data_IF_124364194526
#
_entry.id   IF_124364194526
#
_cell.length_a   1.000
_cell.length_b   1.000
_cell.length_c   1.000
_cell.angle_alpha   90.00
_cell.angle_beta   90.00
_cell.angle_gamma   90.00
#
_symmetry.space_group_name_H-M   'P 1'
#
loop_
_entity.id
_entity.type
_entity.pdbx_description
1 polymer ?
#
# COMPACT_ATOMS: atom_id res chain seq x y z
N UNK A 1 -28.06 0.36 32.31
CA UNK A 1 -27.05 0.33 31.70
C UNK A 1 -25.61 -0.79 32.59
N UNK A 2 -26.13 -2.12 32.11
CA UNK A 2 -24.95 -3.11 32.02
C UNK A 2 -24.08 -2.95 31.40
N UNK A 3 -22.49 -2.07 31.85
CA UNK A 3 -21.71 -1.59 31.55
C UNK A 3 -21.01 -2.98 30.50
N UNK A 4 -20.93 -3.35 29.49
CA UNK A 4 -20.06 -4.40 28.80
C UNK A 4 -18.53 -3.93 28.92
N UNK A 5 -17.66 -4.56 29.99
CA UNK A 5 -16.00 -4.39 29.88
C UNK A 5 -16.09 -4.17 28.79
N UNK A 6 -14.51 -4.01 28.41
CA UNK A 6 -14.19 -3.96 27.16
C UNK A 6 -13.62 -5.68 26.98
N UNK A 7 -13.01 -6.36 28.15
CA UNK A 7 -13.48 -7.87 28.44
C UNK A 7 -14.23 -8.28 27.69
N UNK A 8 -15.46 -8.28 27.89
CA UNK A 8 -16.80 -8.68 27.67
C UNK A 8 -16.99 -8.76 26.56
N UNK A 9 -16.76 -7.53 25.42
CA UNK A 9 -16.67 -7.60 24.24
C UNK A 9 -15.65 -8.36 23.34
N UNK A 10 -14.53 -8.28 24.10
CA UNK A 10 -13.15 -9.42 23.23
C UNK A 10 -13.99 -10.76 23.81
N UNK A 11 -14.00 -11.10 24.69
CA UNK A 11 -14.99 -12.50 24.62
C UNK A 11 -15.90 -12.91 24.05
N UNK A 12 -16.83 -11.79 23.53
CA UNK A 12 -17.79 -12.21 22.34
C UNK A 12 -17.36 -12.17 21.16
N UNK A 13 -16.78 -11.34 21.08
CA UNK A 13 -16.28 -11.86 19.08
C UNK A 13 -14.95 -12.83 19.39
N UNK A 14 -14.15 -13.40 20.11
CA UNK A 14 -13.51 -14.56 20.10
C UNK A 14 -14.66 -15.64 20.17
N UNK A 15 -15.89 -15.63 21.13
CA UNK A 15 -16.52 -16.72 20.89
C UNK A 15 -17.36 -16.84 19.58
N UNK A 16 -17.63 -15.64 19.60
CA UNK A 16 -18.47 -15.81 17.34
C UNK A 16 -17.41 -16.26 16.87
N UNK A 17 -15.96 -15.86 16.89
CA UNK A 17 -15.28 -16.33 15.63
C UNK A 17 -14.69 -17.35 15.56
N UNK A 18 -15.39 -18.42 16.65
CA UNK A 18 -14.31 -19.52 16.79
C UNK A 18 -12.72 -19.90 17.42
N UNK A 19 -12.58 -18.74 18.34
CA UNK A 19 -11.28 -18.81 18.53
C UNK A 19 -10.75 -18.73 20.08
N UNK A 20 -12.19 -19.26 20.45
CA UNK A 20 -11.54 -20.03 22.05
C UNK A 20 -11.24 -21.18 22.03
N UNK A 21 -10.73 -21.87 22.68
CA UNK A 21 -10.42 -23.20 22.90
C UNK A 21 -11.87 -24.14 24.32
N UNK A 22 -11.37 -25.28 23.80
CA UNK A 22 -13.18 -26.28 24.04
C UNK A 22 -13.44 -25.49 25.78
N UNK A 23 -12.48 -25.57 26.36
CA UNK A 23 -12.20 -24.96 27.63
C UNK A 23 -12.92 -23.81 28.24
N UNK A 24 -12.48 -22.91 27.41
CA UNK A 24 -12.80 -21.66 27.86
C UNK A 24 -13.63 -21.20 26.76
N UNK A 25 -14.62 -21.79 26.00
CA UNK A 25 -15.98 -22.10 25.45
C UNK A 25 -16.77 -22.65 26.43
N UNK A 26 -16.38 -23.46 27.09
CA UNK A 26 -17.46 -24.41 28.35
C UNK A 26 -17.13 -23.78 29.12
N UNK A 27 -16.98 -22.42 29.70
CA UNK A 27 -16.40 -21.36 31.17
C UNK A 27 -17.11 -20.33 30.49
N UNK A 28 -17.05 -19.80 29.39
CA UNK A 28 -17.89 -18.29 28.67
C UNK A 28 -19.48 -18.72 28.58
N UNK A 29 -20.00 -20.18 27.74
CA UNK A 29 -21.35 -20.40 27.91
C UNK A 29 -22.07 -20.66 29.61
N UNK A 30 -21.08 -20.80 30.45
CA UNK A 30 -21.84 -20.89 31.68
C UNK A 30 -21.83 -18.99 32.56
N UNK A 31 -21.00 -18.58 31.67
CA UNK A 31 -20.93 -17.06 31.83
C UNK A 31 -21.83 -16.48 31.23
N UNK A 32 -22.84 -16.41 29.85
CA UNK A 32 -23.65 -16.56 29.45
C UNK A 32 -24.87 -17.21 29.88
N UNK A 33 -25.00 -18.33 30.61
CA UNK A 33 -25.88 -18.51 31.35
C UNK A 33 -26.36 -17.60 32.54
N UNK A 34 -25.38 -17.09 33.30
CA UNK A 34 -25.60 -16.16 34.32
C UNK A 34 -25.87 -15.05 34.46
N UNK A 35 -25.04 -14.51 33.26
CA UNK A 35 -25.45 -12.59 32.42
C UNK A 35 -26.29 -12.42 31.10
N UNK A 36 -27.59 -12.44 31.61
CA UNK A 36 -28.35 -12.11 30.17
C UNK A 36 -27.76 -11.33 29.44
N UNK A 37 -27.19 -10.21 30.16
CA UNK A 37 -27.00 -9.08 28.87
C UNK A 37 -25.83 -9.39 28.07
N UNK A 38 -24.71 -10.34 28.27
CA UNK A 38 -24.02 -10.97 27.51
C UNK A 38 -24.46 -11.64 26.17
N UNK A 39 -25.76 -12.22 27.20
CA UNK A 39 -26.59 -13.48 26.01
C UNK A 39 -27.47 -12.49 24.98
N UNK A 40 -28.10 -11.29 25.11
CA UNK A 40 -28.38 -10.23 24.29
C UNK A 40 -27.29 -9.56 23.55
N UNK A 41 -26.63 -9.53 23.83
CA UNK A 41 -24.91 -9.00 23.32
C UNK A 41 -24.98 -9.99 21.69
N UNK A 42 -24.55 -11.16 22.04
CA UNK A 42 -24.18 -12.37 21.36
C UNK A 42 -25.18 -12.50 20.45
N UNK A 43 -26.49 -12.06 20.62
CA UNK A 43 -27.88 -12.11 19.63
C UNK A 43 -27.73 -11.09 18.90
N UNK A 44 -27.59 -9.81 19.56
CA UNK A 44 -27.71 -8.81 18.63
C UNK A 44 -26.44 -8.76 17.61
N UNK A 45 -25.33 -8.95 18.23
CA UNK A 45 -24.19 -9.34 16.93
C UNK A 45 -23.89 -10.22 16.05
N UNK A 46 -24.84 -11.59 16.40
CA UNK A 46 -25.57 -12.47 15.47
C UNK A 46 -26.63 -11.50 14.47
N UNK A 47 -27.06 -11.45 14.92
CA UNK A 47 -28.35 -10.79 14.15
C UNK A 47 -27.93 -9.64 13.25
N UNK A 48 -26.85 -8.72 13.92
CA UNK A 48 -25.87 -7.58 12.95
C UNK A 48 -25.12 -8.86 11.71
N UNK A 49 -24.81 -9.38 11.89
CA UNK A 49 -23.91 -10.18 10.96
C UNK A 49 -24.47 -10.77 10.02
N UNK A 50 -25.48 -11.57 10.24
CA UNK A 50 -26.93 -11.83 9.23
C UNK A 50 -27.63 -11.30 8.54
N UNK A 51 -27.47 -9.80 8.99
CA UNK A 51 -28.03 -8.83 8.05
C UNK A 51 -27.01 -8.00 6.95
N UNK A 52 -26.24 -8.09 7.38
CA UNK A 52 -25.07 -7.48 6.83
C UNK A 52 -25.19 -7.73 4.89
N UNK A 53 -24.74 -9.16 4.74
CA UNK A 53 -25.01 -9.66 3.64
C UNK A 53 -26.63 -9.42 2.42
N UNK A 54 -27.23 -9.00 3.12
CA UNK A 54 -28.71 -8.41 2.95
C UNK A 54 -28.90 -7.37 2.31
N UNK A 55 -27.49 -5.87 2.62
CA UNK A 55 -27.70 -4.48 2.53
C UNK A 55 -27.00 -4.73 1.15
N UNK A 56 -27.50 -3.91 -0.16
CA UNK A 56 -26.63 -4.08 -1.30
C UNK A 56 -25.71 -2.69 -1.35
N UNK A 57 -25.44 -2.70 -2.09
CA UNK A 57 -24.09 -1.66 -2.02
C UNK A 57 -24.94 -0.32 -2.29
N UNK A 58 -25.81 -0.26 -3.25
CA UNK A 58 -26.67 0.76 -3.49
C UNK A 58 -27.28 1.19 -2.94
N UNK A 59 -27.73 1.23 -1.91
CA UNK A 59 -28.42 1.08 -0.90
C UNK A 59 -28.46 2.45 0.04
N UNK A 60 -29.00 3.49 0.23
CA UNK A 60 -29.12 4.75 0.92
C UNK A 60 -29.03 4.09 2.40
N UNK A 61 -28.37 5.16 2.77
CA UNK A 61 -28.25 4.92 3.98
C UNK A 61 -29.22 5.19 5.45
N UNK A 62 -30.40 5.84 4.91
CA UNK A 62 -31.44 5.27 5.84
C UNK A 62 -32.44 4.38 5.38
N UNK A 63 -32.10 3.56 4.88
CA UNK A 63 -32.54 2.50 3.88
C UNK A 63 -31.78 1.17 5.27
N UNK A 64 -30.93 1.06 4.76
CA UNK A 64 -29.91 0.54 5.51
C UNK A 64 -29.91 0.50 6.54
N UNK A 65 -30.05 1.29 7.43
CA UNK A 65 -30.24 1.73 8.92
C UNK A 65 -31.59 0.82 9.29
N UNK A 66 -33.12 0.88 8.52
CA UNK A 66 -33.80 0.60 8.84
C UNK A 66 -33.91 -0.85 8.45
N UNK A 67 -32.77 -1.45 7.98
CA UNK A 67 -33.16 -3.27 7.27
C UNK A 67 -32.41 -3.63 8.83
N UNK A 68 -31.01 -2.81 9.12
CA UNK A 68 -30.47 -3.52 10.20
C UNK A 68 -31.35 -3.09 11.44
N UNK A 69 -32.01 -2.42 11.90
CA UNK A 69 -32.87 -1.51 13.03
C UNK A 69 -34.38 -3.00 12.67
N UNK A 70 -34.61 -3.60 11.54
CA UNK A 70 -35.56 -4.04 11.25
C UNK A 70 -35.04 -5.96 11.96
N UNK A 71 -33.78 -6.27 11.67
CA UNK A 71 -33.17 -6.91 12.14
C UNK A 71 -32.32 -8.03 13.14
N UNK A 72 -33.03 -6.63 14.29
CA UNK A 72 -32.90 -6.68 16.00
C UNK A 72 -34.07 -7.35 16.24
N UNK A 73 -33.80 -8.44 17.63
CA UNK A 73 -34.66 -9.08 18.05
C UNK A 73 -35.69 -8.13 18.95
N UNK A 74 -37.59 -8.53 18.54
CA UNK A 74 -38.50 -6.61 18.95
C UNK A 74 -38.27 -7.05 20.24
N UNK A 75 -37.91 -8.13 21.16
CA UNK A 75 -38.09 -8.56 22.41
C UNK A 75 -37.36 -8.06 23.47
N UNK A 76 -36.44 -6.96 22.59
CA UNK A 76 -35.60 -5.79 23.33
C UNK A 76 -36.45 -4.87 23.83
N UNK A 77 -37.21 -4.92 25.31
CA UNK A 77 -37.94 -4.11 26.39
C UNK A 77 -38.13 -2.73 25.79
N UNK A 78 -36.79 -1.88 25.54
CA UNK A 78 -36.72 -0.46 25.03
C UNK A 78 -35.95 -0.27 23.87
N UNK A 79 -36.16 0.22 22.54
CA UNK A 79 -35.29 0.56 22.05
C UNK A 79 -34.45 1.86 21.94
N UNK A 80 -34.56 2.80 23.32
CA UNK A 80 -33.73 3.78 23.55
C UNK A 80 -32.81 2.98 24.28
N UNK A 81 -32.38 1.72 24.54
CA UNK A 81 -31.23 1.31 25.62
C UNK A 81 -30.21 0.77 24.56
N UNK A 82 -30.47 0.39 23.27
CA UNK A 82 -29.54 -0.36 22.62
C UNK A 82 -29.21 0.87 21.43
N UNK A 83 -29.63 2.10 21.39
CA UNK A 83 -29.06 3.02 20.48
C UNK A 83 -27.91 3.44 20.15
N UNK A 84 -27.19 3.27 21.27
CA UNK A 84 -25.99 3.74 21.75
C UNK A 84 -24.76 2.62 21.02
N UNK A 85 -25.16 1.25 21.68
CA UNK A 85 -24.11 0.18 21.39
C UNK A 85 -24.45 0.01 19.44
N UNK A 86 -25.51 0.62 19.25
CA UNK A 86 -26.05 -0.01 17.81
C UNK A 86 -25.39 1.49 16.51
N UNK A 87 -25.75 2.63 17.29
CA UNK A 87 -24.48 3.27 16.52
C UNK A 87 -23.12 3.26 16.64
N UNK A 88 -22.15 2.80 17.66
CA UNK A 88 -20.95 1.84 17.52
C UNK A 88 -20.66 1.24 16.56
N UNK A 89 -21.44 -0.05 16.70
CA UNK A 89 -21.81 -1.73 16.14
C UNK A 89 -21.65 -1.68 14.64
N UNK A 90 -23.05 -0.38 14.43
CA UNK A 90 -22.80 0.30 12.95
C UNK A 90 -21.85 1.09 12.78
N UNK A 91 -21.06 1.66 13.38
CA UNK A 91 -19.87 2.71 12.88
C UNK A 91 -18.61 1.39 13.01
N UNK A 92 -18.95 0.78 13.70
CA UNK A 92 -17.88 -0.19 13.27
C UNK A 92 -18.07 -1.76 12.22
N UNK A 93 -19.27 -1.54 11.72
CA UNK A 93 -19.52 -2.84 10.81
C UNK A 93 -19.17 -1.54 9.57
N UNK A 94 -19.83 -0.15 9.63
CA UNK A 94 -19.55 0.20 8.34
C UNK A 94 -18.24 0.58 8.02
N UNK A 95 -18.14 1.14 8.82
CA UNK A 95 -16.08 0.61 8.98
C UNK A 95 -15.38 -0.57 8.15
N UNK A 96 -15.92 -1.55 8.71
CA UNK A 96 -15.93 -2.87 7.70
C UNK A 96 -16.20 -3.03 6.81
N UNK A 97 -17.47 -2.59 6.03
CA UNK A 97 -18.59 -2.56 4.79
C UNK A 97 -17.54 -1.86 3.60
N UNK A 98 -16.86 -0.93 4.10
CA UNK A 98 -16.21 -0.03 3.02
C UNK A 98 -14.57 -0.77 2.58
N UNK A 99 -14.19 -1.87 3.42
CA UNK A 99 -12.92 -2.21 2.98
C UNK A 99 -12.40 -3.62 3.41
N UNK A 100 -13.58 -4.44 3.45
CA UNK A 100 -13.67 -6.05 3.48
C UNK A 100 -13.36 -6.71 2.20
N UNK A 101 -12.55 -6.65 1.54
CA UNK A 101 -12.59 -8.02 0.50
C UNK A 101 -11.56 -9.14 0.58
N UNK A 102 -12.02 -10.13 0.78
CA UNK A 102 -11.15 -11.22 1.68
C UNK A 102 -9.99 -11.83 0.79
N UNK A 103 -9.65 -11.76 -0.20
CA UNK A 103 -9.00 -12.21 -1.46
C UNK A 103 -8.48 -10.85 -2.69
N UNK A 104 -7.69 -10.43 -2.43
CA UNK A 104 -7.12 -9.60 -4.23
C UNK A 104 -6.31 -10.46 -4.69
N UNK A 105 -6.79 -11.14 -5.54
CA UNK A 105 -6.41 -11.98 -7.15
C UNK A 105 -6.16 -10.77 -7.83
N UNK A 106 -5.13 -10.08 -8.03
CA UNK A 106 -4.66 -8.99 -9.44
C UNK A 106 -4.18 -10.37 -10.47
N UNK A 107 -4.61 -10.33 -11.56
CA UNK A 107 -3.51 -10.85 -12.23
C UNK A 107 -3.82 -9.83 -13.54
N UNK A 108 -2.35 -9.39 -13.52
CA UNK A 108 -1.93 -8.66 -14.57
C UNK A 108 -1.84 -7.28 -14.57
N UNK A 109 -0.95 -6.23 -14.21
CA UNK A 109 -0.79 -5.15 -14.08
C UNK A 109 -0.23 -4.69 -12.92
N UNK A 110 0.35 -3.21 -12.81
CA UNK A 110 1.14 -2.67 -11.32
C UNK A 110 0.00 -2.30 -10.39
N UNK A 111 -0.06 -3.11 -9.25
CA UNK A 111 -1.02 -2.63 -8.45
C UNK A 111 -0.78 -1.59 -6.84
N UNK A 112 -1.18 -0.91 -7.55
CA UNK A 112 -1.15 0.53 -6.29
C UNK A 112 -1.71 0.54 -5.04
N UNK A 113 -0.70 0.08 -4.03
CA UNK A 113 -1.81 -0.07 -2.89
C UNK A 113 -1.32 0.84 -1.71
N UNK A 114 -2.64 1.65 -1.42
CA UNK A 114 -2.16 2.77 -0.35
C UNK A 114 -2.02 2.21 0.64
N UNK A 115 -1.30 2.42 1.80
CA UNK A 115 -0.92 1.84 3.66
C UNK A 115 -2.01 2.55 4.43
N UNK A 116 -2.90 2.89 4.26
CA UNK A 116 -4.52 3.21 4.28
C UNK A 116 -5.58 2.02 3.99
N UNK A 117 -5.26 1.69 3.15
CA UNK A 117 -6.28 0.48 2.17
C UNK A 117 -5.62 -0.91 2.59
N UNK A 118 -4.75 -0.97 3.84
CA UNK A 118 -4.58 -2.56 3.49
C UNK A 118 -5.38 -3.30 4.54
N UNK A 119 -5.90 -4.63 3.66
CA UNK A 119 -7.04 -5.27 4.40
C UNK A 119 -6.23 -6.14 4.98
N UNK A 120 -7.42 -6.58 6.31
CA UNK A 120 -6.58 -7.81 7.31
C UNK A 120 -6.89 -8.85 5.98
N UNK A 121 -5.79 -9.56 6.09
CA UNK A 121 -6.15 -11.45 5.56
C UNK A 121 -4.79 -11.63 4.52
N UNK A 122 -4.80 -12.77 4.28
CA UNK A 122 -3.73 -13.04 2.90
C UNK A 122 -3.61 -12.44 1.98
N UNK A 123 -2.94 -12.26 0.88
CA UNK A 123 -3.43 -11.17 -0.02
C UNK A 123 -1.92 -12.21 -1.01
N UNK A 124 -2.43 -12.37 -2.54
CA UNK A 124 -0.91 -13.41 -3.43
C UNK A 124 -1.15 -11.87 -4.39
N UNK A 125 -0.22 -10.95 -4.61
CA UNK A 125 0.13 -9.99 -5.64
C UNK A 125 1.04 -10.23 -6.46
N UNK A 126 0.92 -10.64 -7.78
CA UNK A 126 1.13 -10.98 -9.45
C UNK A 126 1.75 -9.78 -9.88
N UNK A 127 2.88 -9.29 -10.21
CA UNK A 127 2.89 -8.02 -10.55
C UNK A 127 3.77 -6.76 -9.99
N UNK A 128 3.90 -5.64 -10.55
CA UNK A 128 4.38 -4.68 -9.78
C UNK A 128 3.87 -4.28 -9.04
N UNK A 129 4.31 -4.30 -7.43
CA UNK A 129 3.57 -3.89 -6.14
C UNK A 129 4.20 -2.25 -5.83
N UNK A 130 3.37 -1.61 -5.53
CA UNK A 130 3.26 0.04 -5.70
C UNK A 130 2.78 0.29 -4.04
N UNK A 131 4.00 0.38 -2.98
CA UNK A 131 3.20 0.96 -2.02
C UNK A 131 3.50 2.24 -1.35
N UNK A 132 2.48 3.06 -1.46
CA UNK A 132 2.28 4.91 -1.05
C UNK A 132 1.56 4.38 0.62
N UNK A 133 2.01 5.96 0.77
CA UNK A 133 1.51 6.36 2.37
C UNK A 133 1.82 7.67 2.39
N UNK A 134 0.59 7.94 3.02
CA UNK A 134 0.25 9.80 3.18
C UNK A 134 0.51 10.43 4.10
N UNK A 135 1.07 9.54 5.26
CA UNK A 135 1.12 10.38 6.80
C UNK A 135 2.30 9.26 7.60
N UNK A 136 3.19 9.83 8.46
CA UNK A 136 4.11 9.89 9.30
C UNK A 136 3.65 9.09 10.56
N UNK A 137 2.45 8.20 10.59
CA UNK A 137 2.51 7.28 11.32
C UNK A 137 1.57 5.53 10.83
N UNK A 138 1.98 5.64 9.82
CA UNK A 138 0.80 4.30 8.99
C UNK A 138 1.71 3.28 9.21
N UNK A 139 1.94 2.39 10.78
CA UNK A 139 1.97 1.28 11.12
C UNK A 139 1.63 0.09 10.23
N UNK A 140 2.34 -0.46 9.22
CA UNK A 140 2.14 -1.39 8.46
C UNK A 140 2.30 -2.92 9.65
N UNK A 141 1.00 -3.27 10.02
CA UNK A 141 1.09 -4.27 11.22
C UNK A 141 -0.53 -4.02 12.20
N UNK A 142 -1.88 -4.09 11.16
CA UNK A 142 -2.69 -4.76 11.62
C UNK A 142 -2.89 -5.98 11.55
N UNK A 143 -2.90 -6.96 12.88
CA UNK A 143 -2.37 -8.23 13.44
C UNK A 143 -2.49 -9.17 12.41
N UNK A 144 -3.22 -9.29 11.45
CA UNK A 144 -3.72 -10.52 9.87
C UNK A 144 -3.01 -10.56 8.59
N UNK A 145 -2.53 -9.22 8.43
CA UNK A 145 -2.37 -8.96 6.76
C UNK A 145 -1.07 -9.19 6.16
N UNK A 146 -1.13 -10.41 5.25
CA UNK A 146 0.33 -11.02 5.16
C UNK A 146 0.02 -11.44 3.75
N UNK A 147 1.00 -10.84 3.23
CA UNK A 147 1.30 -10.05 1.61
C UNK A 147 2.20 -11.18 0.95
N UNK A 148 1.85 -12.18 0.42
CA UNK A 148 2.54 -12.97 -0.30
C UNK A 148 2.91 -12.49 -1.90
N UNK A 149 4.21 -12.31 -2.08
CA UNK A 149 4.32 -11.45 -3.58
C UNK A 149 5.44 -12.71 -4.07
N UNK A 150 4.67 -12.87 -5.51
CA UNK A 150 5.14 -13.78 -7.11
C UNK A 150 6.38 -13.54 -6.83
N UNK A 151 7.57 -14.38 -6.85
CA UNK A 151 8.76 -14.27 -7.11
C UNK A 151 9.33 -13.29 -8.19
N UNK A 152 8.64 -13.25 -9.45
CA UNK A 152 8.40 -12.42 -10.54
C UNK A 152 8.21 -10.61 -10.71
N UNK A 153 7.55 -10.66 -9.08
CA UNK A 153 7.18 -9.20 -9.04
C UNK A 153 8.12 -8.33 -8.28
N UNK A 154 8.01 -7.36 -8.43
CA UNK A 154 9.06 -5.49 -7.77
C UNK A 154 7.81 -5.30 -7.30
N UNK A 155 8.66 -5.05 -6.03
CA UNK A 155 7.63 -4.14 -5.08
C UNK A 155 8.71 -2.97 -5.14
N UNK A 156 7.13 -1.61 -5.26
CA UNK A 156 8.06 -0.31 -5.16
C UNK A 156 7.61 0.34 -4.01
N UNK A 157 8.84 0.73 -2.75
CA UNK A 157 7.70 1.76 -1.56
C UNK A 157 8.50 3.09 -2.78
N UNK A 158 7.06 3.68 -2.40
CA UNK A 158 7.13 4.84 -3.03
C UNK A 158 6.82 6.18 -1.82
N UNK A 159 6.88 7.17 -1.68
CA UNK A 159 6.93 8.45 -1.13
C UNK A 159 7.20 8.13 0.49
N UNK A 160 6.42 8.47 1.16
CA UNK A 160 7.07 8.83 3.03
C UNK A 160 6.90 7.56 3.65
N UNK A 161 6.27 5.97 3.23
CA UNK A 161 5.34 5.07 3.90
C UNK A 161 6.98 4.47 4.60
N UNK A 162 8.08 5.01 5.03
CA UNK A 162 9.00 4.60 6.05
C UNK A 162 9.67 5.39 6.88
N UNK A 163 9.28 6.70 6.38
CA UNK A 163 9.22 8.07 7.70
C UNK A 163 8.61 7.68 9.15
N UNK A 164 7.93 6.82 9.35
CA UNK A 164 7.90 6.43 10.73
C UNK A 164 6.91 5.16 10.57
N UNK A 165 7.67 3.88 10.21
CA UNK A 165 7.32 2.90 10.01
C UNK A 165 8.37 1.62 9.59
N UNK A 166 7.85 0.09 9.72
CA UNK A 166 8.77 -1.03 9.00
C UNK A 166 7.96 -1.80 8.16
N UNK A 167 8.70 -2.10 6.68
CA UNK A 167 7.87 -3.42 6.53
C UNK A 167 8.28 -3.96 6.34
N UNK A 168 7.67 -5.54 6.73
CA UNK A 168 7.87 -6.76 6.72
C UNK A 168 7.87 -7.44 5.71
N UNK A 169 8.81 -8.31 4.71
CA UNK A 169 8.62 -8.72 3.62
C UNK A 169 9.12 -10.59 3.53
N UNK A 170 8.07 -11.36 3.55
CA UNK A 170 8.64 -12.51 3.53
C UNK A 170 8.49 -13.09 2.03
N UNK A 171 9.62 -14.13 1.58
CA UNK A 171 9.97 -15.09 0.17
C UNK A 171 10.91 -14.34 -0.63
N UNK A 172 10.32 -14.43 -1.94
CA UNK A 172 11.98 -14.01 -2.76
C UNK A 172 11.04 -12.68 -3.55
N UNK A 173 11.99 -11.58 -3.33
CA UNK A 173 11.54 -10.03 -4.31
C UNK A 173 12.55 -9.46 -4.23
N UNK A 174 12.88 -8.96 -5.76
CA UNK A 174 13.48 -7.35 -6.03
C UNK A 174 12.65 -6.51 -5.46
N UNK A 175 13.13 -5.30 -4.61
CA UNK A 175 12.83 -4.22 -3.63
C UNK A 175 13.55 -3.51 -4.71
N UNK A 176 12.93 -2.12 -4.82
CA UNK A 176 13.33 -0.66 -4.58
C UNK A 176 12.83 -0.03 -3.27
N UNK A 177 13.90 0.53 -2.47
CA UNK A 177 13.94 1.40 -1.70
C UNK A 177 14.56 3.07 -1.54
N UNK A 178 13.97 3.83 -1.86
CA UNK A 178 14.84 5.01 -2.20
C UNK A 178 15.96 5.20 -3.51
N UNK A 179 17.31 4.88 -3.48
CA UNK A 179 17.84 4.86 -4.46
C UNK A 179 18.51 3.29 -4.19
N UNK A 180 17.93 2.57 -3.71
CA UNK A 180 18.59 1.43 -3.01
C UNK A 180 18.20 0.09 -3.89
N UNK A 181 18.62 -0.44 -4.55
CA UNK A 181 18.27 -2.30 -4.99
C UNK A 181 18.54 -3.34 -3.89
N UNK A 182 17.56 -3.95 -3.36
CA UNK A 182 17.55 -4.97 -2.63
C UNK A 182 16.85 -5.78 -3.30
N UNK A 183 17.67 -7.24 -3.04
CA UNK A 183 16.68 -8.62 -3.56
C UNK A 183 16.81 -9.57 -2.38
N UNK A 184 15.80 -9.72 -1.86
CA UNK A 184 15.17 -10.34 -0.68
C UNK A 184 14.97 -12.11 -1.04
N UNK A 185 15.91 -12.80 -0.39
CA UNK A 185 15.37 -14.28 -0.81
C UNK A 185 15.27 -14.84 1.20
N UNK A 186 14.23 -14.84 1.59
CA UNK A 186 14.03 -14.77 3.13
C UNK A 186 13.24 -14.38 3.64
N UNK A 187 12.92 -13.67 5.05
CA UNK A 187 12.62 -12.86 5.45
C UNK A 187 13.14 -11.55 6.14
N UNK A 188 12.90 -10.80 5.78
CA UNK A 188 13.80 -8.95 6.31
C UNK A 188 12.66 -8.59 6.45
N UNK A 189 13.42 -7.08 7.57
CA UNK A 189 12.57 -5.75 8.17
C UNK A 189 13.53 -4.54 7.68
N UNK A 190 12.18 -3.83 7.08
CA UNK A 190 12.92 -2.44 6.12
C UNK A 190 12.44 -1.22 7.18
N UNK A 191 13.12 -0.38 7.14
CA UNK A 191 13.12 0.85 8.05
C UNK A 191 14.09 2.06 8.08
N UNK A 192 13.19 2.96 8.14
CA UNK A 192 14.21 4.29 7.95
C UNK A 192 14.15 4.85 9.36
N UNK A 193 13.54 4.73 10.50
CA UNK A 193 14.00 4.55 12.08
C UNK A 193 14.89 3.44 12.47
N UNK A 194 15.20 4.30 13.59
CA UNK A 194 15.47 3.07 14.38
C UNK A 194 14.47 2.62 15.02
N UNK A 195 14.65 1.30 15.48
CA UNK A 195 13.15 0.42 15.73
C UNK A 195 13.84 0.26 17.70
N UNK A 196 13.32 1.32 18.13
CA UNK A 196 13.46 1.78 19.26
C UNK A 196 12.55 0.70 20.10
N UNK A 197 12.57 0.09 20.69
CA UNK A 197 11.51 -0.07 21.55
C UNK A 197 10.14 -0.90 21.35
N UNK A 198 9.68 -1.17 19.96
CA UNK A 198 8.28 -1.05 19.51
C UNK A 198 8.80 -2.85 18.79
N UNK A 199 9.36 -3.59 19.16
CA UNK A 199 9.98 -4.65 18.16
C UNK A 199 10.06 -5.84 18.98
N UNK A 200 9.25 -6.03 20.08
CA UNK A 200 8.71 -6.84 21.09
C UNK A 200 7.87 -7.81 20.65
N UNK A 201 7.43 -8.07 19.95
CA UNK A 201 6.19 -8.71 19.68
C UNK A 201 6.11 -9.21 17.96
N UNK A 202 6.99 -9.97 17.96
CA UNK A 202 6.82 -11.36 16.54
C UNK A 202 6.54 -12.20 16.47
N UNK A 203 5.50 -12.74 16.62
CA UNK A 203 4.33 -14.12 16.93
C UNK A 203 4.33 -15.12 15.96
N UNK A 204 6.05 -15.16 15.33
CA UNK A 204 6.57 -16.31 14.95
C UNK A 204 7.60 -16.90 15.72
N UNK A 205 7.93 -16.28 16.40
CA UNK A 205 8.75 -16.91 17.18
C UNK A 205 8.69 -18.25 18.11
N UNK A 206 8.84 -19.64 18.31
CA UNK A 206 8.35 -20.57 19.08
C UNK A 206 8.60 -19.73 20.50
N UNK A 207 7.74 -20.30 21.55
CA UNK A 207 7.99 -19.78 23.13
C UNK A 207 9.53 -20.18 23.80
N UNK A 208 10.59 -19.05 23.49
CA UNK A 208 11.90 -19.15 23.79
C UNK A 208 12.66 -19.20 22.92
N UNK A 209 12.70 -18.90 21.49
CA UNK A 209 13.43 -17.76 20.80
C UNK A 209 13.30 -16.44 21.15
N UNK A 210 14.23 -16.37 22.06
CA UNK A 210 14.39 -14.62 21.93
C UNK A 210 15.17 -14.34 20.73
N UNK A 211 14.87 -13.33 20.38
CA UNK A 211 15.56 -12.46 19.19
C UNK A 211 16.67 -11.78 19.82
N UNK A 212 17.95 -12.23 19.46
CA UNK A 212 18.83 -12.40 20.60
C UNK A 212 19.45 -10.56 20.65
N UNK A 213 19.12 -10.25 22.22
CA UNK A 213 19.18 -9.01 22.33
C UNK A 213 20.06 -7.95 21.66
N UNK A 214 21.35 -8.66 21.42
CA UNK A 214 22.29 -7.90 20.93
C UNK A 214 22.30 -7.27 19.64
N UNK A 215 21.19 -7.79 19.03
CA UNK A 215 20.45 -7.36 17.60
C UNK A 215 19.72 -6.49 17.24
N UNK A 216 18.49 -6.33 18.69
CA UNK A 216 18.03 -5.08 19.02
C UNK A 216 18.75 -3.81 19.63
N UNK A 217 19.39 -3.80 19.71
CA UNK A 217 20.71 -2.75 20.19
C UNK A 217 21.42 -2.58 19.23
N UNK A 218 22.32 -3.53 18.29
CA UNK A 218 22.94 -3.28 17.26
C UNK A 218 22.19 -2.05 16.53
N UNK A 219 21.16 -2.42 16.20
CA UNK A 219 19.59 -1.69 15.33
C UNK A 219 19.35 -0.03 15.95
N UNK A 220 19.69 0.11 17.25
CA UNK A 220 19.40 1.22 18.15
C UNK A 220 20.54 2.26 17.99
N UNK A 221 21.90 1.81 17.61
CA UNK A 221 23.37 2.72 17.57
C UNK A 221 23.29 3.29 15.91
N UNK A 222 22.85 2.51 15.24
CA UNK A 222 22.88 2.72 14.05
C UNK A 222 22.15 4.11 13.32
N UNK A 223 20.71 4.06 13.60
CA UNK A 223 19.76 4.45 12.95
C UNK A 223 19.13 5.58 13.39
N UNK A 224 20.29 6.31 14.62
CA UNK A 224 20.38 7.85 14.98
C UNK A 224 20.62 8.81 14.12
N UNK A 225 21.07 8.68 12.95
CA UNK A 225 21.82 9.39 11.99
C UNK A 225 20.73 9.69 10.64
N UNK A 226 19.93 8.82 10.52
CA UNK A 226 18.34 9.06 9.38
C UNK A 226 18.87 8.16 8.15
N UNK A 227 18.87 7.27 8.41
CA UNK A 227 19.09 6.20 7.20
C UNK A 227 18.58 4.72 7.03
N UNK A 228 18.71 3.78 5.71
CA UNK A 228 17.97 2.95 5.53
C UNK A 228 18.46 1.69 6.46
N UNK A 229 17.87 1.49 7.77
CA UNK A 229 18.00 -0.30 8.13
C UNK A 229 17.21 -1.40 7.58
N UNK A 230 17.83 -2.27 7.65
CA UNK A 230 17.83 -3.20 6.82
C UNK A 230 17.80 -4.74 7.93
N UNK A 231 17.22 -5.23 8.50
CA UNK A 231 17.27 -6.44 9.30
C UNK A 231 16.81 -8.18 8.49
N UNK A 232 17.52 -8.87 8.01
CA UNK A 232 17.57 -10.34 7.52
C UNK A 232 16.96 -11.11 9.31
N UNK A 233 15.97 -11.26 8.86
CA UNK A 233 14.97 -12.30 9.93
C UNK A 233 15.92 -13.61 9.76
N UNK A 234 15.53 -14.18 8.59
CA UNK A 234 15.67 -15.48 7.63
C UNK A 234 16.50 -15.41 6.35
N UNK A 235 16.98 -16.30 5.79
CA UNK A 235 17.56 -16.42 4.46
C UNK A 235 18.88 -15.43 4.10
N UNK A 236 18.85 -14.74 2.83
CA UNK A 236 19.82 -14.01 2.77
C UNK A 236 19.28 -13.01 1.87
N UNK A 237 19.79 -11.76 2.13
CA UNK A 237 19.32 -10.12 1.30
C UNK A 237 20.48 -10.09 0.95
N UNK A 238 20.50 -9.27 -0.69
CA UNK A 238 21.64 -8.47 -1.31
C UNK A 238 21.31 -6.87 -1.38
N UNK A 239 22.13 -6.20 -1.09
CA UNK A 239 21.99 -4.78 -1.01
C UNK A 239 22.52 -4.15 -2.01
N UNK A 240 22.38 -3.51 -3.11
CA UNK A 240 23.12 -2.87 -3.79
C UNK A 240 22.66 -1.28 -3.69
N UNK A 241 23.85 -0.49 -2.35
CA UNK A 241 23.68 0.75 -2.58
C UNK A 241 24.14 1.96 -4.28
N UNK A 242 23.60 2.72 -3.80
CA UNK A 242 23.60 3.37 -5.60
C UNK A 242 25.14 3.93 -5.78
N UNK A 243 25.85 4.24 -5.04
CA UNK A 243 27.48 4.62 -5.03
C UNK A 243 28.44 3.56 -4.72
N UNK A 244 28.23 2.23 -4.74
CA UNK A 244 29.12 1.17 -4.36
C UNK A 244 28.59 -0.25 -4.91
N UNK A 245 29.07 -0.50 -5.98
CA UNK A 245 29.45 -1.93 -5.80
C UNK A 245 30.71 -2.19 -5.42
N UNK A 246 30.78 -3.41 -5.10
CA UNK A 246 30.06 -4.58 -5.19
C UNK A 246 28.99 -4.70 -4.24
N UNK A 247 27.59 -5.43 -4.73
CA UNK A 247 26.59 -5.83 -3.75
C UNK A 247 26.83 -6.07 -2.44
N UNK A 248 26.18 -5.51 -1.63
CA UNK A 248 26.51 -6.77 0.11
C UNK A 248 25.56 -7.52 0.18
N UNK A 249 26.04 -8.89 0.72
CA UNK A 249 25.06 -9.92 1.08
C UNK A 249 25.09 -9.74 2.85
N UNK A 250 23.37 -9.88 2.73
CA UNK A 250 23.11 -9.87 4.42
C UNK A 250 22.26 -10.86 4.76
N UNK A 251 23.02 -11.77 5.65
CA UNK A 251 22.69 -13.13 6.36
C UNK A 251 21.54 -12.93 7.37
N UNK A 252 20.84 -13.95 7.67
CA UNK A 252 19.70 -14.17 8.66
C UNK A 252 20.69 -13.65 9.75
N UNK A 253 20.17 -13.09 10.61
CA UNK A 253 20.48 -12.68 11.90
C UNK A 253 21.25 -11.46 11.59
N UNK A 254 21.73 -11.36 10.68
CA UNK A 254 22.59 -9.75 10.22
C UNK A 254 21.83 -8.56 10.12
N UNK A 255 21.93 -7.42 10.49
CA UNK A 255 21.86 -5.94 10.21
C UNK A 255 23.11 -5.16 9.03
N UNK A 256 22.23 -4.68 8.30
CA UNK A 256 22.33 -3.70 7.00
C UNK A 256 22.08 -1.80 7.69
N UNK A 257 23.11 -0.84 7.52
CA UNK A 257 22.68 -0.06 7.46
C UNK A 257 23.22 1.07 6.83
N UNK A 258 23.21 1.93 6.20
CA UNK A 258 23.55 3.08 5.34
C UNK A 258 23.96 4.12 6.47
N UNK A 259 25.37 4.14 6.95
CA UNK A 259 25.61 5.26 7.76
C UNK A 259 26.01 6.44 6.49
N UNK A 260 24.89 7.62 7.23
CA UNK A 260 25.16 8.67 6.47
C UNK A 260 27.10 8.99 5.81
N UNK A 261 27.39 8.92 5.07
CA UNK A 261 29.03 9.35 4.40
C UNK A 261 29.65 10.34 5.78
N UNK A 262 30.43 9.18 6.43
CA UNK A 262 31.50 9.99 7.31
C UNK A 262 32.77 10.91 6.60
N UNK A 263 32.99 12.00 7.15
CA UNK A 263 33.75 12.46 6.08
C UNK A 263 35.20 11.94 6.16
N UNK A 264 35.51 11.65 4.88
CA UNK A 264 37.15 11.28 4.52
C UNK A 264 37.71 10.11 5.38
N UNK A 265 37.55 8.96 5.75
CA UNK A 265 38.60 8.07 5.38
C UNK A 265 39.70 7.67 4.41
N UNK A 266 41.07 8.20 4.61
CA UNK A 266 42.02 8.13 3.58
C UNK A 266 42.47 6.61 3.46
N UNK A 267 41.82 5.92 2.19
CA UNK A 267 42.09 4.10 1.47
C UNK A 267 43.54 4.99 0.99
N UNK A 268 44.83 4.41 1.11
CA UNK A 268 46.04 4.27 0.50
C UNK A 268 45.36 3.18 -0.60
N UNK A 269 45.79 3.70 -1.85
CA UNK A 269 45.87 2.72 -2.87
C UNK A 269 46.91 1.13 -2.80
N UNK A 270 46.73 0.20 -3.29
CA UNK A 270 47.55 -0.47 -3.53
C UNK A 270 47.18 -1.19 -4.94
N UNK A 271 47.77 -0.80 -5.82
CA UNK A 271 47.45 -1.25 -7.04
C UNK A 271 49.27 -1.47 -7.69
N UNK A 272 49.42 -3.24 -7.93
CA UNK A 272 50.13 -4.16 -8.72
C UNK A 272 49.38 -5.49 -8.18
N UNK A 273 49.43 -6.58 -8.84
CA UNK A 273 49.99 -6.80 -10.40
C UNK A 273 48.72 -7.80 -10.81
N UNK A 274 48.66 -8.28 -11.41
CA UNK A 274 48.60 -8.97 -12.63
C UNK A 274 48.32 -9.11 -14.38
N UNK A 275 48.70 -9.37 -15.03
CA UNK A 275 48.89 -9.21 -16.74
C UNK A 275 47.67 -10.53 -17.10
N UNK A 276 47.13 -10.41 -18.40
CA UNK A 276 46.91 -11.49 -19.24
C UNK A 276 46.47 -13.04 -19.10
N UNK A 277 45.24 -13.01 -19.90
CA UNK A 277 45.27 -14.74 -20.76
C UNK A 277 44.16 -14.42 -21.47
N UNK A 278 43.74 -14.43 -22.46
CA UNK A 278 42.94 -14.56 -23.73
C UNK A 278 42.45 -15.63 -24.20
N UNK A 279 41.68 -16.36 -24.63
CA UNK A 279 41.20 -17.65 -24.90
C UNK A 279 40.27 -17.23 -25.82
N UNK A 280 40.72 -17.60 -27.29
CA UNK A 280 39.82 -17.61 -28.32
C UNK A 280 38.38 -18.15 -28.95
N UNK A 281 37.83 -17.98 -29.30
CA UNK A 281 36.49 -18.38 -29.25
C UNK A 281 36.20 -20.21 -29.58
N UNK A 282 35.16 -20.77 -29.45
CA UNK A 282 34.98 -21.85 -29.49
C UNK A 282 33.47 -22.00 -30.70
N UNK A 283 33.56 -21.93 -31.74
CA UNK A 283 32.42 -22.08 -32.26
C UNK A 283 31.65 -23.81 -32.29
N UNK A 284 30.40 -23.75 -31.70
CA UNK A 284 29.59 -24.40 -32.27
C UNK A 284 28.30 -24.47 -33.08
N UNK A 285 28.26 -24.51 -34.08
CA UNK A 285 26.87 -24.82 -35.49
C UNK A 285 26.32 -25.64 -34.38
N UNK A 286 24.73 -25.44 -34.17
CA UNK A 286 23.48 -26.17 -33.98
C UNK A 286 22.35 -26.26 -34.48
N UNK A 287 22.47 -26.61 -35.65
CA UNK A 287 20.45 -26.92 -35.86
C UNK A 287 19.60 -26.96 -35.06
N UNK A 288 17.82 -25.70 -35.14
CA UNK A 288 17.54 -25.96 -34.75
C UNK A 288 16.44 -26.68 -35.83
N UNK A 289 15.61 -28.06 -35.90
CA UNK A 289 15.17 -28.64 -36.62
C UNK A 289 13.32 -28.09 -36.06
N UNK A 290 12.60 -28.04 -36.75
CA UNK A 290 11.33 -27.19 -37.21
C UNK A 290 10.41 -28.29 -36.56
N UNK A 291 9.98 -28.45 -35.46
CA UNK A 291 8.78 -29.50 -35.08
C UNK A 291 7.10 -28.51 -34.59
N UNK A 292 6.19 -28.06 -35.75
CA UNK A 292 5.28 -27.85 -35.99
C UNK A 292 4.20 -29.11 -34.99
N UNK A 293 4.17 -28.49 -33.68
CA UNK A 293 2.22 -29.53 -33.16
C UNK A 293 1.81 -28.51 -33.26
N UNK A 294 0.61 -28.55 -34.11
CA UNK A 294 -1.11 -27.90 -33.78
C UNK A 294 -1.54 -28.47 -32.47
N UNK A 295 -1.56 -28.38 -31.70
CA UNK A 295 -2.90 -28.75 -30.43
C UNK A 295 -4.54 -28.00 -31.37
N UNK A 296 -5.35 -28.83 -32.21
CA UNK A 296 -6.53 -28.39 -31.99
C UNK A 296 -7.44 -28.42 -30.82
N UNK A 297 -7.83 -27.18 -30.40
CA UNK A 297 -8.15 -27.03 -28.96
C UNK A 297 -9.78 -26.60 -29.70
N UNK A 298 -10.46 -27.68 -29.93
CA UNK A 298 -12.22 -27.65 -30.03
C UNK A 298 -13.06 -26.82 -28.78
N UNK A 299 -12.88 -25.24 -28.77
CA UNK A 299 -13.53 -24.79 -28.12
C UNK A 299 -15.15 -25.12 -28.51
N UNK A 300 -16.10 -25.10 -27.14
CA UNK A 300 -17.32 -25.80 -26.84
C UNK A 300 -18.17 -24.30 -27.45
N UNK A 301 -19.69 -24.59 -27.72
CA UNK A 301 -19.88 -23.29 -28.06
C UNK A 301 -20.62 -22.75 -26.73
N UNK A 302 -20.54 -21.40 -27.02
CA UNK A 302 -21.70 -20.02 -26.87
C UNK A 302 -22.07 -19.94 -24.98
N UNK A 303 -21.19 -19.32 -24.74
CA UNK A 303 -21.57 -18.00 -23.59
C UNK A 303 -20.95 -16.95 -23.67
N UNK A 304 -22.14 -15.96 -24.07
CA UNK A 304 -21.84 -14.48 -24.63
C UNK A 304 -20.74 -13.88 -23.55
N UNK A 305 -19.56 -13.74 -24.02
CA UNK A 305 -18.88 -13.42 -23.13
C UNK A 305 -18.97 -11.77 -22.97
N UNK A 306 -18.95 -10.88 -22.10
CA UNK A 306 -18.97 -9.43 -21.68
C UNK A 306 -18.24 -8.72 -22.40
N UNK A 307 -18.59 -7.36 -23.20
CA UNK A 307 -17.40 -7.31 -24.03
C UNK A 307 -16.86 -6.68 -23.47
N UNK A 308 -15.31 -6.87 -23.73
CA UNK A 308 -14.16 -6.23 -23.82
C UNK A 308 -14.20 -4.76 -23.58
N UNK A 309 -14.11 -4.11 -22.55
CA UNK A 309 -14.61 -2.88 -22.06
C UNK A 309 -13.24 -1.86 -23.07
N UNK A 310 -13.01 -1.51 -24.09
CA UNK A 310 -12.06 -0.78 -24.36
C UNK A 310 -11.54 -0.14 -23.92
N UNK A 311 -10.01 -0.39 -23.17
CA UNK A 311 -9.25 0.78 -22.15
C UNK A 311 -9.13 2.15 -23.57
N UNK A 312 -9.64 2.93 -22.83
CA UNK A 312 -9.18 4.11 -24.21
C UNK A 312 -7.57 4.05 -24.18
N UNK A 313 -7.01 4.14 -25.34
CA UNK A 313 -5.54 4.52 -25.60
C UNK A 313 -5.29 5.64 -24.74
N UNK A 314 -4.07 5.82 -24.53
CA UNK A 314 -3.49 6.93 -23.67
C UNK A 314 -3.58 8.24 -24.26
N UNK A 315 -3.95 9.06 -24.88
CA UNK A 315 -3.87 10.63 -25.45
C UNK A 315 -2.13 10.72 -25.31
N UNK A 316 -1.38 10.95 -26.65
CA UNK A 316 -0.11 11.37 -26.17
C UNK A 316 0.26 12.77 -26.53
N UNK A 317 0.45 13.61 -26.09
CA UNK A 317 0.32 14.99 -26.17
C UNK A 317 1.78 15.97 -26.63
N UNK A 318 2.02 16.63 -27.37
CA UNK A 318 3.63 17.05 -28.20
C UNK A 318 4.12 17.86 -26.72
N UNK A 319 5.78 18.08 -27.24
CA UNK A 319 6.68 18.43 -25.54
C UNK A 319 6.57 19.95 -26.16
N UNK A 320 5.77 20.35 -27.00
CA UNK A 320 5.91 21.96 -27.50
C UNK A 320 4.77 22.83 -26.47
N UNK A 321 4.67 24.17 -26.16
CA UNK A 321 4.18 25.04 -25.24
C UNK A 321 2.94 24.80 -25.24
N UNK A 322 2.74 25.01 -26.71
CA UNK A 322 1.06 24.33 -27.17
C UNK A 322 0.64 22.85 -26.69
N UNK A 323 1.33 21.67 -26.92
CA UNK A 323 1.23 20.81 -26.23
C UNK A 323 0.72 20.43 -24.86
N UNK A 324 2.04 21.39 -24.24
CA UNK A 324 2.10 21.10 -22.90
C UNK A 324 0.48 21.22 -22.10
N UNK A 325 0.47 22.75 -22.91
CA UNK A 325 -0.95 23.37 -22.09
C UNK A 325 -1.87 22.37 -22.61
N UNK A 326 -2.72 22.02 -23.68
CA UNK A 326 -3.58 20.89 -24.05
C UNK A 326 -3.47 20.06 -23.22
N UNK A 327 -2.10 19.24 -22.69
CA UNK A 327 -2.03 18.30 -21.65
C UNK A 327 -2.50 18.61 -20.54
N UNK A 328 -2.34 19.55 -20.00
CA UNK A 328 -2.73 20.19 -19.12
C UNK A 328 -4.58 20.62 -18.69
N UNK A 329 -4.42 20.87 -20.09
CA UNK A 329 -6.35 21.01 -19.94
C UNK A 329 -7.02 20.02 -19.97
N UNK A 330 -6.66 19.01 -20.62
CA UNK A 330 -7.28 17.68 -20.74
C UNK A 330 -7.25 17.00 -19.20
N UNK A 331 -6.88 17.08 -18.63
CA UNK A 331 -6.91 16.78 -17.07
C UNK A 331 -7.48 18.18 -16.06
N UNK A 332 -8.05 18.94 -16.55
CA UNK A 332 -8.41 20.06 -15.45
C UNK A 332 -9.95 19.47 -14.96
N UNK A 333 -10.34 18.55 -15.84
CA UNK A 333 -11.76 18.72 -14.74
C UNK A 333 -11.42 17.60 -13.67
N UNK A 334 -10.57 16.57 -13.56
CA UNK A 334 -10.02 15.93 -12.67
C UNK A 334 -9.25 16.60 -11.59
N UNK A 335 -8.82 17.79 -11.81
CA UNK A 335 -8.10 18.42 -11.02
C UNK A 335 -9.28 19.29 -10.34
N UNK A 336 -10.03 19.72 -11.22
CA UNK A 336 -11.42 20.58 -10.76
C UNK A 336 -12.17 19.75 -9.61
N UNK A 337 -12.10 17.83 -9.42
CA UNK A 337 -12.83 17.17 -9.38
C UNK A 337 -12.02 17.11 -7.77
N UNK A 338 -10.83 16.95 -7.80
CA UNK A 338 -9.95 17.06 -6.71
C UNK A 338 -10.20 18.82 -5.99
N UNK A 339 -9.83 19.30 -6.77
CA UNK A 339 -10.37 20.41 -5.91
C UNK A 339 -12.00 21.09 -5.15
N UNK A 340 -12.87 20.74 -5.55
CA UNK A 340 -14.15 20.81 -5.44
C UNK A 340 -14.62 19.97 -4.10
N UNK A 341 -13.81 19.05 -4.22
CA UNK A 341 -14.35 17.91 -2.72
C UNK A 341 -13.88 18.97 -1.82
N UNK A 342 -12.71 19.83 -1.79
CA UNK A 342 -11.96 20.31 -0.80
C UNK A 342 -12.58 21.88 -0.67
N UNK A 343 -12.93 21.98 -1.42
CA UNK A 343 -13.60 23.20 -1.20
C UNK A 343 -15.09 23.36 -0.86
N UNK A 344 -15.89 22.42 -0.54
CA UNK A 344 -16.76 22.40 0.47
C UNK A 344 -16.72 22.57 1.35
N UNK A 345 -15.55 22.19 2.31
CA UNK A 345 -14.90 22.10 3.36
C UNK A 345 -14.71 23.14 4.06
N UNK A 346 -13.76 24.24 3.06
CA UNK A 346 -12.80 25.06 3.40
C UNK A 346 -13.48 26.50 3.19
N UNK A 347 -14.33 27.60 3.04
CA UNK A 347 -14.48 28.77 2.72
C UNK A 347 -13.17 29.34 2.87
N UNK A 348 -13.33 29.74 1.29
CA UNK A 348 -11.63 30.36 0.70
C UNK A 348 -10.21 29.67 0.72
N UNK A 349 -10.91 28.62 0.28
CA UNK A 349 -9.50 27.47 -0.47
C UNK A 349 -9.58 28.53 -1.98
N UNK A 350 -8.21 28.88 -2.24
CA UNK A 350 -7.70 29.30 -3.52
C UNK A 350 -6.30 29.96 -3.10
N UNK A 351 -5.96 30.02 -4.62
CA UNK A 351 -4.39 30.86 -4.53
C UNK A 351 -3.84 30.85 -5.87
N UNK A 352 -2.67 30.69 -5.99
CA UNK A 352 -1.72 30.68 -7.17
C UNK A 352 -0.65 29.36 -7.01
N UNK A 353 -0.34 28.42 -7.68
CA UNK A 353 0.40 27.36 -7.15
C UNK A 353 1.32 27.23 -8.32
N UNK A 354 2.51 26.91 -8.35
CA UNK A 354 3.50 26.82 -9.33
C UNK A 354 4.37 25.52 -9.27
N UNK A 355 3.84 24.55 -10.17
CA UNK A 355 4.06 23.01 -10.67
C UNK A 355 5.46 23.01 -10.87
N UNK A 356 6.52 22.03 -10.72
CA UNK A 356 7.99 22.03 -11.72
C UNK A 356 7.77 20.48 -11.72
N UNK A 357 7.81 19.82 -13.32
CA UNK A 357 8.27 18.63 -13.64
C UNK A 357 8.97 18.84 -14.28
N UNK A 358 9.87 17.30 -15.38
CA UNK A 358 10.84 17.15 -15.91
C UNK A 358 10.10 16.13 -16.96
N UNK A 359 9.80 16.50 -18.06
CA UNK A 359 9.56 15.60 -19.39
C UNK A 359 10.67 14.41 -19.69
N UNK A 360 10.44 13.53 -19.61
CA UNK A 360 11.80 12.88 -19.79
C UNK A 360 11.43 11.49 -20.45
N UNK A 361 11.96 11.06 -22.15
CA UNK A 361 11.77 9.89 -22.53
C UNK A 361 11.91 8.75 -21.99
N UNK A 362 10.76 7.70 -22.09
CA UNK A 362 10.72 6.57 -21.56
C UNK A 362 10.99 5.35 -22.54
N UNK A 363 10.98 3.86 -22.08
CA UNK A 363 10.95 2.99 -23.47
C UNK A 363 9.75 3.12 -23.48
N UNK A 364 10.12 2.91 -25.17
CA UNK A 364 9.04 2.71 -25.94
C UNK A 364 8.63 4.20 -26.68
N UNK A 365 9.15 5.35 -26.71
CA UNK A 365 9.08 6.40 -27.37
C UNK A 365 8.15 7.19 -27.16
N UNK A 366 7.58 7.22 -25.99
CA UNK A 366 6.54 8.04 -25.00
C UNK A 366 7.48 8.94 -23.94
N UNK A 367 7.28 10.37 -23.83
CA UNK A 367 7.49 11.29 -22.80
C UNK A 367 6.77 10.92 -21.54
N UNK A 368 7.22 10.79 -20.22
CA UNK A 368 6.33 10.50 -19.15
C UNK A 368 7.10 11.15 -17.98
N UNK A 369 6.08 12.14 -17.02
CA UNK A 369 6.44 13.23 -15.89
C UNK A 369 7.06 12.63 -15.28
N UNK A 370 8.68 12.88 -14.38
CA UNK A 370 9.01 12.71 -13.18
C UNK A 370 9.54 14.08 -12.43
N UNK A 371 10.18 13.84 -11.16
CA UNK A 371 10.53 15.13 -10.56
C UNK A 371 8.99 15.92 -10.04
N UNK A 372 8.15 15.79 -10.32
CA UNK A 372 6.81 16.61 -10.09
C UNK A 372 6.73 17.22 -8.91
N UNK A 373 6.93 18.56 -8.65
CA UNK A 373 6.75 19.07 -7.39
C UNK A 373 6.25 20.86 -7.31
N UNK A 374 5.87 20.84 -6.24
CA UNK A 374 5.83 22.86 -6.05
C UNK A 374 6.36 23.25 -5.90
N UNK A 375 7.05 24.25 -6.64
CA UNK A 375 7.96 25.00 -6.65
C UNK A 375 7.89 26.52 -6.08
N UNK A 376 6.41 27.14 -6.08
CA UNK A 376 6.08 28.49 -5.50
C UNK A 376 4.54 27.97 -4.71
N UNK A 377 4.47 28.88 -4.03
CA UNK A 377 2.71 28.80 -3.72
C UNK A 377 2.90 27.54 -2.97
N UNK A 378 1.04 27.05 -3.25
CA UNK A 378 0.27 25.85 -2.55
C UNK A 378 -1.14 26.49 -2.08
N UNK A 379 -1.76 25.43 -2.11
CA UNK A 379 -2.89 25.67 -1.63
C UNK A 379 -3.35 25.60 0.00
N UNK A 380 -2.22 25.40 0.95
CA UNK A 380 -2.03 24.93 2.39
C UNK A 380 -3.06 23.95 2.63
N UNK A 381 -3.13 22.59 2.02
CA UNK A 381 -3.61 21.63 1.99
C UNK A 381 -3.12 20.52 1.35
N UNK A 382 -1.79 19.84 2.00
CA UNK A 382 -1.26 19.06 1.61
C UNK A 382 -1.61 17.56 0.75
N UNK A 383 -2.69 17.71 1.01
CA UNK A 383 -3.66 16.45 0.83
C UNK A 383 -4.51 17.05 -0.84
N UNK A 384 -4.82 18.19 -0.71
CA UNK A 384 -5.62 18.31 -2.49
C UNK A 384 -4.01 18.47 -3.63
N UNK A 385 -2.89 19.30 -2.77
CA UNK A 385 -1.53 19.43 -3.45
C UNK A 385 -1.21 17.93 -3.85
N UNK A 386 -1.29 16.95 -3.20
CA UNK A 386 -1.54 15.58 -3.48
C UNK A 386 -2.25 15.17 -4.68
N UNK A 387 -3.44 15.30 -4.43
CA UNK A 387 -4.51 15.22 -5.59
C UNK A 387 -4.19 15.85 -7.25
N UNK A 388 -3.51 16.83 -6.85
CA UNK A 388 -3.35 17.49 -8.41
C UNK A 388 -2.43 17.04 -8.46
N UNK A 389 -1.16 16.37 -8.22
CA UNK A 389 0.32 16.15 -8.35
C UNK A 389 -0.17 14.87 -8.79
N UNK A 390 -0.76 13.86 -8.58
CA UNK A 390 -0.98 12.56 -8.66
C UNK A 390 -1.55 12.54 -10.22
N UNK A 391 -2.86 13.42 -10.67
CA UNK A 391 -3.63 13.96 -11.54
C UNK A 391 -2.38 14.02 -12.81
N UNK A 392 -1.81 15.14 -12.52
CA UNK A 392 -0.55 15.94 -13.25
C UNK A 392 0.44 14.25 -13.60
N UNK A 393 1.05 13.77 -12.51
CA UNK A 393 1.87 12.73 -13.08
C UNK A 393 1.45 11.42 -13.95
N UNK A 394 0.17 11.91 -14.41
CA UNK A 394 -0.25 10.50 -15.50
C UNK A 394 -0.37 11.20 -16.68
N UNK A 395 0.27 12.25 -16.86
CA UNK A 395 0.14 13.10 -18.40
C UNK A 395 1.35 12.11 -19.11
N UNK A 396 1.15 11.99 -20.51
CA UNK A 396 2.38 11.33 -21.07
C UNK A 396 2.08 12.40 -22.32
N UNK A 397 3.37 12.41 -23.11
CA UNK A 397 3.97 13.21 -23.98
C UNK A 397 4.47 12.28 -25.09
N UNK A 398 4.75 13.13 -26.34
CA UNK A 398 5.72 12.79 -27.18
C UNK A 398 7.33 12.99 -26.53
N UNK A 399 8.06 11.36 -26.79
CA UNK A 399 9.11 11.35 -26.41
C UNK A 399 10.61 12.85 -26.96
N UNK A 400 10.66 13.34 -25.77
CA UNK A 400 11.72 14.74 -26.22
C UNK A 400 13.24 14.26 -26.32
N UNK A 401 13.80 14.83 -27.62
CA UNK A 401 15.29 14.63 -27.56
C UNK A 401 16.46 14.98 -26.33
N UNK A 402 15.99 15.62 -25.33
CA UNK A 402 16.69 15.58 -24.01
C UNK A 402 15.80 15.98 -22.99
N UNK A 403 15.70 15.54 -21.82
CA UNK A 403 14.65 16.06 -20.76
C UNK A 403 14.62 17.38 -20.86
N UNK A 404 13.51 17.85 -20.82
CA UNK A 404 12.30 19.22 -20.75
C UNK A 404 12.24 19.39 -19.20
N UNK A 405 12.65 20.36 -18.24
CA UNK A 405 12.46 21.28 -17.51
C UNK A 405 10.99 21.76 -17.20
N UNK A 406 10.13 21.82 -17.42
CA UNK A 406 8.62 22.63 -17.08
C UNK A 406 8.04 23.19 -15.52
N UNK A 407 8.11 24.43 -16.21
CA UNK A 407 7.30 24.99 -14.98
C UNK A 407 5.97 25.68 -15.12
N UNK A 408 4.72 25.01 -14.54
CA UNK A 408 3.74 25.75 -14.96
C UNK A 408 2.51 26.17 -13.98
N UNK A 409 2.15 27.73 -14.15
CA UNK A 409 1.30 28.09 -13.46
C UNK A 409 -0.12 27.74 -13.42
N UNK A 410 -0.76 27.91 -12.08
CA UNK A 410 -1.98 27.47 -11.68
C UNK A 410 -2.50 28.18 -11.24
N UNK A 411 -3.97 28.54 -10.83
CA UNK A 411 -4.47 29.17 -10.37
C UNK A 411 -6.14 28.54 -10.38
N UNK A 412 -5.96 28.90 -8.71
CA UNK A 412 -7.21 27.95 -8.01
C UNK A 412 -7.94 29.68 -7.64
N UNK A 413 -9.25 29.45 -8.04
CA UNK A 413 -10.31 30.50 -7.33
C UNK A 413 -11.85 30.13 -7.32
N UNK A 414 -12.34 30.01 -5.94
CA UNK A 414 -13.52 29.92 -5.66
C UNK A 414 -14.58 30.70 -6.71
N UNK A 415 -14.98 29.83 -7.48
CA UNK A 415 -16.25 30.30 -8.70
C UNK A 415 -16.82 30.85 -7.30
N UNK A 416 -17.43 32.81 -7.72
CA UNK A 416 -18.38 33.19 -6.71
C UNK A 416 -19.53 32.74 -7.06
N UNK A 417 -20.41 31.81 -6.12
CA UNK A 417 -21.67 31.58 -6.23
C UNK A 417 -22.74 32.48 -7.54
N UNK A 418 -22.30 33.52 -7.67
CA UNK A 418 -23.45 34.31 -8.36
C UNK A 418 -22.89 34.93 -9.59
N UNK A 419 -21.71 34.17 -10.48
CA UNK A 419 -21.50 34.88 -11.67
C UNK A 419 -22.40 33.93 -13.10
N UNK A 420 -23.68 34.58 -13.24
CA UNK A 420 -24.65 34.38 -13.70
C UNK A 420 -23.94 34.30 -15.10
N UNK A 421 -24.87 33.35 -15.73
CA UNK A 421 -23.83 33.50 -17.40
C UNK A 421 -24.19 34.35 -18.41
#
# INVERSE_FOLDING_TARGET
MADLSETDLEKLERYDGGAMSAEEKSSFERELEQRPELRDALAGARAMTSALPRIPETMTDERAAQLVQAALPREAKSPARWWPLLLAAGLMAFGYFRFGVDTVESLGGPVTVDARTVVAGESVVSGNLVITAQSSAAFVRRRSSKWTVVPSSRVLLRGNVLEKGAVVISGRAPLSAGMHAIDIDGEAVISLEPLEGSFRETSHLEPGDVMNQKVLRTAMGAAAIGGLSLYVLSGDVWVTPPDAMPTVRVEAGKSWNVAAPSKTTKVTSPFEQWSTEVPRPIGVTERLDAGTSQVVVRSRDGEASPSSSLVPLPVIHATTRDGIQDAVQSVMPEIWDCYHSWSQQQSGLGGSISFSFVIAASDGGVGTIRDIGIVDGGLGLTALDGCVLNVMSGLSFEAPSSPLNVTYPMKFSHRPPDAGP
#
